data_IF_602134689910
#
_entry.id   IF_602134689910
#
_cell.length_a   1.000
_cell.length_b   1.000
_cell.length_c   1.000
_cell.angle_alpha   90.00
_cell.angle_beta   90.00
_cell.angle_gamma   90.00
#
_symmetry.space_group_name_H-M   'P 1'
#
loop_
_entity.id
_entity.type
_entity.pdbx_description
1 polymer ?
#
# COMPACT_ATOMS: atom_id res chain seq x y z
N UNK A 1 2.22 22.24 -0.97
CA UNK A 1 3.12 21.80 0.19
C UNK A 1 3.79 20.38 -0.39
N UNK A 2 5.09 21.02 0.17
CA UNK A 2 6.02 19.63 -0.15
C UNK A 2 5.76 18.47 0.07
N UNK A 3 5.75 17.78 -0.67
CA UNK A 3 5.80 15.81 -0.33
C UNK A 3 6.59 15.60 0.31
N UNK A 4 5.53 15.04 1.69
CA UNK A 4 6.89 13.41 2.36
C UNK A 4 7.69 12.66 2.34
N UNK A 5 8.71 12.57 2.13
CA UNK A 5 9.42 11.57 1.81
C UNK A 5 9.21 10.19 2.52
N UNK A 6 9.33 9.33 1.80
CA UNK A 6 8.77 7.66 2.00
C UNK A 6 9.24 7.27 2.81
N UNK A 7 8.97 6.42 3.52
CA UNK A 7 9.44 5.63 4.98
C UNK A 7 9.67 4.23 4.30
N UNK A 8 10.68 3.94 3.62
CA UNK A 8 11.17 2.58 3.56
C UNK A 8 12.12 2.46 4.05
N UNK A 9 12.63 1.18 4.80
CA UNK A 9 13.43 0.71 5.54
C UNK A 9 13.58 -0.56 5.93
N UNK A 10 14.54 -1.14 5.34
CA UNK A 10 14.93 -2.60 4.70
C UNK A 10 15.00 -3.49 6.28
N UNK A 11 13.98 -4.93 5.27
CA UNK A 11 13.89 -5.61 6.56
C UNK A 11 12.35 -4.78 7.00
N UNK A 12 11.54 -4.34 7.10
CA UNK A 12 10.43 -3.20 7.81
C UNK A 12 9.47 -3.78 6.63
N UNK A 13 8.25 -4.83 7.26
CA UNK A 13 7.18 -4.78 5.82
C UNK A 13 6.50 -3.17 5.58
N UNK A 14 5.71 -3.75 4.44
CA UNK A 14 5.12 -2.28 3.46
C UNK A 14 4.02 -2.86 3.24
N UNK A 15 2.64 -1.64 3.46
CA UNK A 15 1.62 -2.17 2.96
C UNK A 15 1.89 -0.89 1.26
N UNK A 16 1.53 -1.53 0.82
CA UNK A 16 1.50 -0.45 -1.10
C UNK A 16 0.28 -0.79 -1.35
N UNK A 17 -0.38 0.36 -1.95
CA UNK A 17 -1.09 0.59 -2.69
C UNK A 17 -0.65 1.36 -4.04
N UNK A 18 -1.35 1.23 -5.15
CA UNK A 18 -1.41 1.61 -5.93
C UNK A 18 -2.50 1.76 -6.94
N UNK A 19 -3.04 3.05 -7.41
CA UNK A 19 -4.33 3.14 -8.01
C UNK A 19 -4.18 3.69 -9.69
N UNK A 20 -4.92 3.56 -10.88
CA UNK A 20 -4.82 3.97 -11.96
C UNK A 20 -5.47 5.67 -11.83
N UNK A 21 -4.71 6.34 -12.67
CA UNK A 21 -5.29 7.69 -12.97
C UNK A 21 -6.98 8.06 -13.02
N UNK A 22 -7.13 8.93 -12.33
CA UNK A 22 -8.74 9.37 -12.12
C UNK A 22 -9.68 8.16 -11.79
N UNK A 23 -8.94 7.12 -11.00
CA UNK A 23 -9.56 6.02 -10.81
C UNK A 23 -9.75 5.20 -12.07
N UNK A 24 -9.20 5.34 -12.87
CA UNK A 24 -9.63 4.84 -14.21
C UNK A 24 -9.01 3.40 -13.97
N UNK A 25 -9.97 2.20 -14.44
CA UNK A 25 -9.28 0.46 -14.86
C UNK A 25 -8.06 0.24 -15.12
N UNK A 26 -7.39 -0.47 -14.80
CA UNK A 26 -6.15 -0.80 -15.20
C UNK A 26 -5.96 -2.00 -15.57
N UNK A 27 -6.95 -2.64 -15.25
CA UNK A 27 -7.10 -4.16 -15.69
C UNK A 27 -8.01 -4.53 -16.29
N UNK A 28 -8.42 -4.84 -17.46
CA UNK A 28 -9.77 -4.90 -18.23
C UNK A 28 -9.93 -6.33 -18.62
N UNK A 29 -8.78 -7.47 -18.89
CA UNK A 29 -8.93 -8.52 -18.95
C UNK A 29 -8.05 -9.50 -17.82
N UNK A 30 -8.11 -10.69 -18.54
CA UNK A 30 -7.10 -11.93 -17.82
C UNK A 30 -5.79 -11.35 -17.82
N UNK A 31 -5.39 -11.06 -18.96
CA UNK A 31 -4.03 -11.04 -19.93
C UNK A 31 -3.60 -9.79 -19.12
N UNK A 32 -3.92 -8.90 -19.06
CA UNK A 32 -3.41 -7.59 -18.51
C UNK A 32 -2.87 -7.90 -16.73
N UNK A 33 -4.03 -9.01 -16.19
CA UNK A 33 -3.59 -9.17 -14.37
C UNK A 33 -2.39 -10.40 -15.27
N UNK A 34 -2.25 -11.48 -15.83
CA UNK A 34 -0.77 -11.96 -16.00
C UNK A 34 0.53 -11.05 -16.16
N UNK A 35 -0.21 -10.80 -17.14
CA UNK A 35 1.14 -9.28 -17.54
C UNK A 35 1.89 -8.67 -16.16
N UNK A 36 0.96 -8.32 -15.97
CA UNK A 36 1.30 -7.22 -14.16
C UNK A 36 2.01 -8.21 -13.44
N UNK A 37 1.32 -9.06 -13.18
CA UNK A 37 2.22 -10.51 -11.91
C UNK A 37 3.22 -10.98 -12.65
N UNK A 38 3.33 -11.19 -13.75
CA UNK A 38 4.89 -11.52 -14.34
C UNK A 38 6.36 -10.50 -14.14
N UNK A 39 5.48 -8.93 -14.87
CA UNK A 39 6.62 -8.08 -14.54
C UNK A 39 6.70 -7.53 -13.18
N UNK A 40 6.02 -7.92 -12.36
CA UNK A 40 5.77 -7.67 -10.52
C UNK A 40 6.98 -8.76 -9.98
N UNK A 41 7.13 -9.94 -10.31
CA UNK A 41 7.24 -11.11 -9.79
C UNK A 41 8.80 -10.82 -10.57
N UNK A 42 9.36 -10.53 -11.56
CA UNK A 42 10.56 -10.27 -12.13
C UNK A 42 11.28 -9.25 -11.38
N UNK A 43 10.56 -8.13 -11.30
CA UNK A 43 10.96 -6.75 -10.89
C UNK A 43 11.54 -7.12 -9.58
N UNK A 44 10.03 -7.84 -8.35
CA UNK A 44 10.68 -7.89 -7.39
C UNK A 44 12.05 -8.49 -6.34
N UNK A 45 12.58 -9.63 -7.67
CA UNK A 45 13.11 -10.70 -7.06
C UNK A 45 14.39 -9.41 -7.61
N UNK A 46 14.49 -9.23 -8.69
CA UNK A 46 15.63 -8.20 -8.99
C UNK A 46 16.41 -7.22 -8.28
N UNK A 47 15.47 -6.37 -7.85
CA UNK A 47 15.46 -5.25 -7.01
C UNK A 47 15.08 -5.55 -5.10
N UNK A 48 14.97 -7.23 -4.51
CA UNK A 48 14.89 -7.62 -3.65
C UNK A 48 13.78 -6.80 -2.93
N UNK A 49 12.71 -7.20 -3.27
CA UNK A 49 11.22 -7.09 -2.90
C UNK A 49 10.72 -8.32 -2.06
N UNK A 50 10.66 -8.74 -1.15
CA UNK A 50 9.78 -9.69 -0.88
C UNK A 50 8.36 -9.41 -0.99
N UNK A 51 8.03 -10.46 -1.76
CA UNK A 51 6.33 -9.87 -1.49
C UNK A 51 5.33 -11.41 -0.93
N UNK A 52 5.05 -10.82 -0.03
CA UNK A 52 3.84 -11.46 1.02
C UNK A 52 2.06 -12.11 0.77
N UNK A 53 2.07 -10.98 0.26
CA UNK A 53 0.43 -10.61 0.63
C UNK A 53 -0.11 -9.81 -1.32
N UNK A 54 -0.93 -10.28 -2.01
CA UNK A 54 -1.61 -9.38 -3.31
C UNK A 54 -3.13 -9.49 -3.35
N UNK A 55 -3.17 -8.10 -4.15
CA UNK A 55 -4.59 -8.37 -4.34
C UNK A 55 -4.73 -7.12 -5.63
N UNK A 56 -5.19 -8.01 -6.73
CA UNK A 56 -5.02 -7.22 -8.29
C UNK A 56 -6.81 -6.55 -8.19
N UNK A 57 -7.17 -5.36 -7.45
CA UNK A 57 -8.52 -4.89 -7.87
C UNK A 57 -8.71 -4.45 -9.46
N UNK A 58 -9.95 -4.25 -10.24
CA UNK A 58 -9.83 -3.84 -11.47
C UNK A 58 -9.42 -2.38 -11.42
N UNK A 59 -8.64 -1.31 -10.84
CA UNK A 59 -8.29 0.13 -10.93
C UNK A 59 -7.17 -0.21 -10.03
N UNK A 60 -6.77 -0.86 -9.16
CA UNK A 60 -5.47 -0.57 -7.60
C UNK A 60 -5.23 -1.74 -7.78
N UNK A 61 -4.16 -1.99 -6.77
CA UNK A 61 -3.27 -2.95 -6.29
C UNK A 61 -3.50 -2.59 -4.99
N UNK A 62 -2.88 -3.68 -4.07
CA UNK A 62 -2.96 -3.96 -2.78
C UNK A 62 -1.83 -5.23 -2.91
N UNK A 63 -0.65 -4.56 -1.83
CA UNK A 63 0.48 -5.30 -2.09
C UNK A 63 1.00 -5.43 -0.19
N UNK A 64 1.44 -6.62 0.21
CA UNK A 64 2.62 -6.37 1.50
C UNK A 64 3.92 -7.00 1.10
N UNK A 65 4.93 -6.35 1.35
CA UNK A 65 5.94 -7.06 1.23
C UNK A 65 7.12 -5.87 2.15
N UNK A 66 8.28 -6.72 1.91
CA UNK A 66 9.64 -6.40 2.71
C UNK A 66 10.33 -6.15 2.12
N UNK A 67 11.11 -4.62 1.68
CA UNK A 67 12.15 -4.46 0.55
C UNK A 67 13.38 -5.02 1.91
N UNK A 68 14.46 -5.11 0.93
CA UNK A 68 15.85 -5.98 1.69
C UNK A 68 16.73 -4.70 1.02
N UNK A 69 16.47 -3.67 0.84
CA UNK A 69 16.63 -2.36 -0.12
C UNK A 69 16.27 -1.34 0.55
N UNK A 70 16.72 0.08 0.84
CA UNK A 70 16.04 1.31 0.67
C UNK A 70 15.48 1.78 -0.78
N UNK A 71 15.73 1.64 -1.64
CA UNK A 71 15.60 1.90 -3.19
C UNK A 71 14.71 0.47 -3.70
N UNK A 72 14.51 -0.51 -3.13
CA UNK A 72 13.57 -1.59 -3.71
C UNK A 72 12.14 -0.96 -4.29
N UNK A 73 11.64 -0.43 -3.37
CA UNK A 73 10.39 -0.22 -3.42
C UNK A 73 10.05 0.42 -4.76
N UNK A 74 11.32 1.43 -4.89
CA UNK A 74 11.19 2.67 -6.10
C UNK A 74 11.42 2.13 -7.26
N UNK A 75 12.42 1.11 -7.31
CA UNK A 75 13.11 0.51 -8.60
C UNK A 75 12.01 -0.27 -9.00
N UNK A 76 11.10 -1.67 -8.19
CA UNK A 76 10.14 -2.41 -8.19
C UNK A 76 8.88 -1.74 -9.41
N UNK A 77 8.65 -0.15 -8.35
CA UNK A 77 7.29 -0.30 -8.71
C UNK A 77 7.89 1.11 -10.58
N UNK A 78 8.81 1.80 -10.10
CA UNK A 78 9.36 2.25 -11.48
C UNK A 78 9.53 1.32 -12.88
N UNK A 79 9.74 0.26 -12.41
CA UNK A 79 10.41 -0.52 -13.93
C UNK A 79 8.80 -1.47 -13.97
N UNK A 80 8.25 -1.85 -13.66
CA UNK A 80 6.65 -2.49 -13.54
C UNK A 80 5.58 -1.42 -14.06
N UNK A 81 5.57 -0.19 -13.67
CA UNK A 81 4.74 0.78 -14.29
C UNK A 81 5.08 0.98 -15.95
N UNK A 82 6.24 1.52 -15.60
CA UNK A 82 6.55 1.85 -17.44
C UNK A 82 6.64 0.63 -18.13
N UNK A 83 7.09 -0.23 -18.04
CA UNK A 83 6.80 -1.31 -18.93
C UNK A 83 5.20 -1.72 -18.65
N UNK A 84 4.45 -1.64 -17.93
CA UNK A 84 3.09 -2.27 -18.22
C UNK A 84 2.23 -1.03 -18.55
N UNK A 85 2.50 0.36 -18.13
CA UNK A 85 1.52 1.18 -18.57
C UNK A 85 2.10 1.31 -20.34
N UNK A 86 2.99 1.48 -20.72
CA UNK A 86 3.62 1.16 -21.93
C UNK A 86 2.68 0.42 -23.11
N UNK A 87 2.53 -1.25 -22.40
CA UNK A 87 1.70 -2.22 -23.02
C UNK A 87 0.32 -2.03 -22.82
N UNK A 88 -0.19 -1.81 -21.41
CA UNK A 88 -1.74 -1.23 -21.37
C UNK A 88 -1.91 0.18 -22.63
N UNK A 89 -1.13 0.83 -22.77
CA UNK A 89 -1.46 1.93 -23.63
C UNK A 89 -1.96 1.74 -25.17
N UNK A 90 -0.37 0.87 -25.25
CA UNK A 90 -0.33 0.39 -26.94
C UNK A 90 -1.46 -0.79 -27.67
N UNK A 91 -2.00 -1.69 -26.35
CA UNK A 91 -3.17 -2.53 -26.14
C UNK A 91 -4.81 -2.08 -26.48
N UNK A 92 -5.00 -0.81 -26.02
CA UNK A 92 -6.05 -0.53 -25.75
C UNK A 92 -5.77 1.15 -26.67
N UNK A 93 -5.03 1.13 -27.41
CA UNK A 93 -4.90 2.47 -28.03
C UNK A 93 -4.85 3.89 -27.11
N UNK A 94 -4.85 3.93 -25.63
CA UNK A 94 -4.45 4.98 -24.99
C UNK A 94 -3.15 6.01 -24.82
N UNK A 95 -3.01 7.31 -24.41
CA UNK A 95 -2.19 8.12 -24.30
C UNK A 95 -1.94 8.45 -22.85
N UNK A 96 -0.86 9.03 -22.48
CA UNK A 96 -1.57 9.57 -21.22
C UNK A 96 -0.91 8.78 -19.84
N UNK A 97 -0.56 8.89 -18.88
CA UNK A 97 -0.25 8.25 -17.83
C UNK A 97 -1.61 7.21 -17.37
N UNK A 98 -0.90 5.81 -16.91
CA UNK A 98 -1.76 4.90 -16.69
C UNK A 98 -1.86 4.73 -14.89
N UNK A 99 -1.46 5.21 -14.47
CA UNK A 99 -1.19 5.28 -12.85
C UNK A 99 -1.58 6.70 -12.11
N UNK A 100 -2.04 7.06 -11.12
CA UNK A 100 -2.43 8.46 -10.37
C UNK A 100 -0.69 8.50 -10.36
N UNK A 101 -0.14 9.15 -8.88
CA UNK A 101 1.14 9.64 -8.50
C UNK A 101 2.33 8.22 -8.26
N UNK A 102 3.10 8.51 -7.38
CA UNK A 102 4.03 7.11 -7.02
C UNK A 102 2.78 6.47 -5.90
N UNK A 103 3.29 5.00 -5.92
CA UNK A 103 2.69 4.17 -5.18
C UNK A 103 2.54 4.84 -3.77
N UNK A 104 1.74 4.32 -2.76
CA UNK A 104 1.10 4.87 -1.69
C UNK A 104 1.53 3.99 -0.39
N UNK A 105 2.82 3.92 0.43
CA UNK A 105 2.99 3.05 1.30
C UNK A 105 3.05 3.48 2.87
N UNK A 106 2.82 2.22 3.54
CA UNK A 106 3.02 2.58 5.32
C UNK A 106 3.70 1.44 5.98
N UNK A 107 4.68 1.73 6.77
CA UNK A 107 5.59 0.84 7.26
C UNK A 107 4.98 0.23 8.15
N UNK A 108 4.97 -1.20 8.16
CA UNK A 108 4.25 -1.26 9.74
C UNK A 108 5.17 -2.56 10.35
N UNK A 109 4.89 -2.43 11.81
CA UNK A 109 5.19 -3.45 13.09
C UNK A 109 4.61 -4.85 12.48
N UNK A 110 5.24 -6.01 13.44
CA UNK A 110 4.77 -7.44 13.49
C UNK A 110 3.52 -7.64 13.63
N UNK A 111 2.93 -6.82 14.69
CA UNK A 111 1.25 -6.75 15.18
C UNK A 111 0.21 -6.51 13.99
N UNK A 112 0.75 -5.48 13.33
CA UNK A 112 -0.21 -5.15 12.22
C UNK A 112 0.46 -5.56 11.06
N UNK A 113 1.49 -6.46 10.50
CA UNK A 113 1.78 -7.48 9.55
C UNK A 113 0.91 -8.30 9.43
N UNK A 114 0.33 -9.11 10.05
CA UNK A 114 -1.00 -10.22 9.91
C UNK A 114 -1.90 -9.75 9.50
N UNK A 115 -2.37 -8.60 10.12
CA UNK A 115 -3.87 -7.39 9.72
C UNK A 115 -4.10 -7.03 8.26
N UNK A 116 -2.77 -6.39 7.97
CA UNK A 116 -2.37 -6.20 6.78
C UNK A 116 -2.77 -7.20 5.42
N UNK A 117 -2.28 -7.94 6.27
CA UNK A 117 -2.19 -9.45 4.85
C UNK A 117 -3.39 -9.54 4.46
N UNK A 118 -4.64 -9.72 5.86
CA UNK A 118 -6.10 -10.33 6.18
C UNK A 118 -6.64 -9.20 5.23
N UNK A 119 -5.96 -7.55 5.56
CA UNK A 119 -7.02 -6.80 4.90
C UNK A 119 -6.71 -6.33 3.04
N UNK A 120 -5.48 -6.86 2.82
CA UNK A 120 -4.98 -7.36 1.40
C UNK A 120 -6.11 -8.24 1.06
N UNK A 121 -6.18 -9.37 1.31
CA UNK A 121 -6.51 -10.47 0.82
C UNK A 121 -8.05 -11.01 0.94
N UNK A 122 -8.72 -9.78 1.94
CA UNK A 122 -10.12 -10.06 1.84
C UNK A 122 -10.88 -8.67 0.98
N UNK A 123 -10.07 -7.95 0.14
CA UNK A 123 -10.36 -6.39 -0.57
C UNK A 123 -11.70 -7.10 -1.36
N UNK A 124 -11.36 -8.56 -2.29
CA UNK A 124 -12.60 -8.40 -3.09
C UNK A 124 -13.88 -8.58 -2.35
N UNK A 125 -13.58 -9.20 -1.36
CA UNK A 125 -14.82 -9.77 -0.14
C UNK A 125 -15.72 -8.30 0.00
N UNK A 126 -14.80 -7.58 0.43
CA UNK A 126 -15.22 -6.22 0.76
C UNK A 126 -15.91 -5.29 -0.21
N UNK A 127 -15.11 -5.22 -1.76
CA UNK A 127 -15.75 -4.83 -2.91
C UNK A 127 -17.27 -5.41 -3.34
N UNK A 128 -17.40 -6.83 -2.89
CA UNK A 128 -18.76 -7.42 -2.90
C UNK A 128 -18.41 -8.48 -4.55
N UNK A 129 -17.33 -8.60 -5.09
CA UNK A 129 -16.57 -9.32 -5.64
C UNK A 129 -17.08 -11.11 -5.62
N UNK A 130 -16.62 -11.38 -5.05
CA UNK A 130 -16.66 -12.83 -3.90
C UNK A 130 -17.37 -12.90 -2.93
N UNK A 131 -17.69 -14.04 -2.67
CA UNK A 131 -18.27 -14.75 -0.96
C UNK A 131 -17.05 -15.22 -0.05
N UNK A 132 -15.97 -15.37 -1.07
CA UNK A 132 -14.51 -16.48 -0.01
C UNK A 132 -13.28 -15.28 -0.31
N UNK A 133 -12.75 -14.88 0.32
CA UNK A 133 -11.31 -14.12 -0.50
C UNK A 133 -10.82 -15.30 -1.80
N UNK A 134 -10.44 -16.82 -1.26
CA UNK A 134 -9.99 -17.60 -2.15
C UNK A 134 -10.56 -17.86 -3.78
N UNK A 135 -11.66 -17.47 -3.51
CA UNK A 135 -12.42 -17.07 -4.50
C UNK A 135 -12.05 -16.51 -6.24
N UNK A 136 -11.34 -15.05 -5.26
CA UNK A 136 -10.85 -14.08 -6.45
C UNK A 136 -9.14 -14.47 -6.88
N UNK A 137 -9.56 -14.92 -8.03
CA UNK A 137 -8.41 -15.68 -8.91
C UNK A 137 -6.99 -14.34 -8.95
N UNK A 138 -7.30 -13.21 -8.41
CA UNK A 138 -6.18 -12.68 -8.50
C UNK A 138 -6.02 -11.90 -7.09
N UNK A 139 -5.76 -12.83 -6.54
CA UNK A 139 -4.91 -12.68 -5.08
C UNK A 139 -4.25 -13.75 -4.40
N UNK A 140 -3.48 -13.81 -3.28
CA UNK A 140 -2.48 -14.35 -2.66
C UNK A 140 -3.65 -15.31 -1.80
N UNK A 141 -4.91 -14.97 -1.47
CA UNK A 141 -5.43 -15.86 -0.87
C UNK A 141 -5.95 -17.08 -1.52
N UNK A 142 -5.88 -17.52 -2.96
CA UNK A 142 -5.50 -18.98 -3.35
C UNK A 142 -4.55 -19.44 -2.81
N UNK A 143 -3.32 -19.02 -2.66
CA UNK A 143 -2.10 -19.77 -2.23
C UNK A 143 -2.22 -20.20 -0.96
N UNK A 144 -2.54 -19.22 0.07
CA UNK A 144 -2.27 -19.14 1.32
C UNK A 144 -3.53 -20.26 2.03
N UNK A 145 -4.83 -20.32 1.14
CA UNK A 145 -5.80 -21.12 1.45
C UNK A 145 -5.75 -22.58 0.78
N UNK A 146 -4.25 -22.90 0.39
CA UNK A 146 -4.07 -24.49 -0.19
C UNK A 146 -4.70 -24.61 -1.57
N UNK A 147 -5.28 -23.74 -2.19
CA UNK A 147 -6.38 -23.87 -3.47
C UNK A 147 -5.29 -24.09 -4.54
N UNK A 148 -4.28 -23.52 -4.51
CA UNK A 148 -3.11 -23.54 -5.04
C UNK A 148 -1.67 -23.99 -4.87
N UNK A 149 -1.43 -24.81 -5.91
CA UNK A 149 0.45 -25.26 -5.18
C UNK A 149 1.17 -24.55 -4.64
N UNK A 150 1.72 -23.73 -5.98
CA UNK A 150 2.57 -22.42 -6.27
C UNK A 150 1.94 -21.31 -6.36
N UNK A 151 3.03 -20.14 -6.34
CA UNK A 151 2.39 -18.43 -6.69
C UNK A 151 3.91 -18.70 -7.04
N UNK A 152 4.34 -17.67 -8.10
CA UNK A 152 5.42 -17.17 -8.62
C UNK A 152 5.83 -15.84 -8.05
N UNK A 153 5.14 -15.07 -7.43
CA UNK A 153 5.50 -13.90 -7.07
C UNK A 153 5.87 -13.72 -5.31
N UNK A 154 4.56 -14.70 -4.62
CA UNK A 154 5.22 -14.99 -2.91
C UNK A 154 6.98 -15.16 -2.79
N UNK A 155 6.97 -14.91 -1.70
CA UNK A 155 8.22 -15.10 -0.75
C UNK A 155 7.60 -16.33 -0.30
N UNK A 156 8.67 -17.24 0.01
CA UNK A 156 8.16 -18.36 0.75
C UNK A 156 8.81 -18.35 1.87
N UNK A 157 9.15 -17.34 2.53
CA UNK A 157 9.88 -17.16 3.55
C UNK A 157 8.84 -16.49 4.43
N UNK A 158 7.82 -16.39 5.64
CA UNK A 158 7.71 -15.74 6.24
C UNK A 158 8.27 -14.96 7.47
N UNK A 159 7.92 -14.19 7.42
CA UNK A 159 8.06 -13.33 8.68
C UNK A 159 8.22 -14.14 9.68
N UNK A 160 8.76 -14.38 10.72
CA UNK A 160 8.53 -15.20 12.29
C UNK A 160 7.23 -15.15 12.32
N UNK A 161 6.31 -15.37 12.13
CA UNK A 161 4.65 -15.76 12.49
C UNK A 161 4.77 -17.18 12.25
N UNK A 162 3.95 -17.92 12.93
CA UNK A 162 3.42 -19.85 12.69
C UNK A 162 2.59 -19.20 11.47
N UNK A 163 2.46 -20.59 10.69
CA UNK A 163 1.92 -20.34 9.58
C UNK A 163 0.27 -20.92 10.20
N UNK A 164 -0.83 -20.14 9.41
CA UNK A 164 -1.98 -20.99 10.58
C UNK A 164 -2.50 -21.85 9.35
N UNK A 165 -2.73 -22.87 10.14
CA UNK A 165 -2.80 -24.26 9.55
C UNK A 165 -4.62 -24.06 8.69
N UNK A 166 -5.17 -22.93 9.58
CA UNK A 166 -6.43 -23.19 8.48
C UNK A 166 -6.67 -21.65 8.17
N UNK A 167 -6.01 -21.34 7.31
CA UNK A 167 -6.43 -20.22 6.29
C UNK A 167 -7.28 -19.30 6.39
N UNK A 168 -8.23 -20.22 5.30
CA UNK A 168 -9.37 -19.92 4.94
C UNK A 168 -10.47 -18.99 6.12
N UNK A 169 -10.30 -20.32 7.47
CA UNK A 169 -11.26 -19.59 8.60
C UNK A 169 -11.18 -18.82 9.14
N UNK A 170 -9.48 -18.48 9.06
CA UNK A 170 -9.11 -17.53 9.57
C UNK A 170 -9.18 -15.62 8.79
N UNK A 171 -9.48 -16.12 7.69
CA UNK A 171 -9.67 -15.02 6.75
C UNK A 171 -11.48 -14.55 7.42
N UNK A 172 -12.31 -15.84 6.77
CA UNK A 172 -13.40 -15.43 7.37
C UNK A 172 -14.06 -15.22 8.66
N UNK A 173 -12.55 -15.40 9.86
CA UNK A 173 -13.34 -15.35 11.36
C UNK A 173 -13.67 -13.84 11.63
N UNK A 174 -13.92 -13.04 12.69
CA UNK A 174 -14.01 -11.94 13.26
C UNK A 174 -12.40 -11.43 13.29
N UNK A 175 -12.75 -9.79 12.22
CA UNK A 175 -11.22 -9.21 12.04
C UNK A 175 -11.80 -7.72 12.97
N UNK A 176 -10.34 -7.57 13.36
CA UNK A 176 -9.99 -6.19 13.85
C UNK A 176 -10.11 -5.03 13.14
N UNK A 177 -11.29 -5.02 12.71
CA UNK A 177 -12.02 -3.60 11.82
C UNK A 177 -10.95 -2.41 12.52
N UNK A 178 -10.64 -1.81 13.13
CA UNK A 178 -9.92 -0.80 14.12
C UNK A 178 -8.66 -0.66 13.11
N UNK A 179 -7.95 -2.30 13.86
CA UNK A 179 -6.16 -2.14 12.84
C UNK A 179 -6.22 -2.17 11.20
N UNK A 180 -7.66 -3.03 10.66
CA UNK A 180 -7.67 -2.68 8.73
C UNK A 180 -7.81 -1.58 8.83
N UNK A 181 -8.85 -0.52 9.36
CA UNK A 181 -8.90 1.05 9.18
C UNK A 181 -7.84 1.99 9.06
N UNK A 182 -6.61 1.54 10.00
CA UNK A 182 -5.68 1.89 10.14
C UNK A 182 -4.52 1.90 9.80
N UNK A 183 -4.01 0.66 8.64
CA UNK A 183 -3.74 0.51 7.47
C UNK A 183 -4.10 0.81 6.51
N UNK A 184 -5.26 1.12 6.25
CA UNK A 184 -5.77 2.03 5.18
C UNK A 184 -5.35 3.29 5.49
N UNK A 185 -5.98 4.05 6.36
CA UNK A 185 -5.54 5.25 6.51
C UNK A 185 -4.40 5.74 6.73
N UNK A 186 -3.44 4.66 7.16
CA UNK A 186 -1.54 5.22 7.27
C UNK A 186 -1.11 4.97 6.05
N UNK A 187 -1.62 3.92 5.53
CA UNK A 187 -0.98 3.73 3.90
C UNK A 187 -1.54 5.07 3.20
N UNK A 188 -2.34 5.44 3.47
CA UNK A 188 -3.13 7.01 2.50
C UNK A 188 -1.84 7.99 2.99
N UNK A 189 -2.17 8.12 4.20
CA UNK A 189 -0.88 9.12 4.54
C UNK A 189 0.16 9.00 4.72
N UNK A 190 0.84 7.83 4.14
CA UNK A 190 2.01 7.35 4.05
C UNK A 190 2.65 7.61 6.13
N UNK A 191 2.29 7.66 6.71
CA UNK A 191 2.33 7.53 7.91
C UNK A 191 2.48 5.67 9.04
N UNK A 192 3.66 5.43 9.66
CA UNK A 192 3.65 4.23 10.36
C UNK A 192 2.26 3.38 10.74
N UNK A 193 2.44 2.03 10.77
CA UNK A 193 1.64 1.34 11.49
C UNK A 193 2.07 0.78 12.60
N UNK A 194 2.51 1.21 14.00
CA UNK A 194 2.54 0.71 14.68
C UNK A 194 2.44 1.22 16.04
N UNK A 195 3.09 1.11 17.45
CA UNK A 195 3.23 1.89 18.71
C UNK A 195 4.51 3.01 18.53
N UNK A 196 4.05 3.29 19.59
CA UNK A 196 5.42 4.33 20.05
C UNK A 196 6.62 4.09 19.95
N UNK A 197 7.24 2.84 20.22
CA UNK A 197 8.11 2.37 20.06
C UNK A 197 8.84 1.90 18.98
N UNK A 198 7.98 1.68 17.80
CA UNK A 198 7.60 1.39 16.85
C UNK A 198 8.24 2.39 16.01
N UNK A 199 7.40 3.91 16.04
CA UNK A 199 7.66 4.62 15.28
C UNK A 199 9.24 5.43 16.19
N UNK A 200 9.63 5.69 17.24
CA UNK A 200 10.77 5.65 18.03
C UNK A 200 12.13 4.99 16.96
N UNK A 201 11.75 3.80 16.97
CA UNK A 201 12.76 2.74 16.20
C UNK A 201 12.79 3.24 14.72
N UNK A 202 12.10 3.67 14.08
CA UNK A 202 11.85 4.40 12.60
C UNK A 202 12.13 5.37 12.62
N UNK A 203 12.10 6.51 13.33
CA UNK A 203 13.12 7.82 13.50
C UNK A 203 14.60 7.48 14.00
N UNK A 204 14.52 7.03 14.72
CA UNK A 204 16.66 6.60 14.97
C UNK A 204 17.15 5.98 13.50
N UNK A 205 16.44 4.54 13.01
CA UNK A 205 16.70 4.13 11.65
C UNK A 205 16.85 5.37 10.59
N UNK A 206 16.25 6.15 10.57
CA UNK A 206 16.01 7.11 9.48
C UNK A 206 16.74 8.44 9.81
N UNK A 207 17.17 8.51 10.58
CA UNK A 207 17.84 10.20 11.84
C UNK A 207 17.02 11.24 10.96
N UNK A 208 15.63 10.60 11.01
CA UNK A 208 14.58 11.97 10.58
C UNK A 208 13.04 11.78 11.45
N UNK A 209 12.61 12.61 11.78
CA UNK A 209 11.35 13.05 12.39
C UNK A 209 10.26 12.54 11.81
N UNK A 210 9.23 11.53 11.86
CA UNK A 210 8.37 10.94 11.23
C UNK A 210 7.03 11.43 12.00
N UNK A 211 6.91 11.87 12.93
CA UNK A 211 5.27 12.04 13.67
C UNK A 211 5.46 13.95 13.48
N UNK A 212 4.11 14.01 13.47
CA UNK A 212 3.39 15.44 12.79
C UNK A 212 4.07 15.99 14.03
N UNK A 213 4.46 17.42 13.45
CA UNK A 213 4.31 18.23 14.51
C UNK A 213 2.37 18.85 15.22
N UNK A 214 2.76 19.31 16.14
CA UNK A 214 1.28 19.54 16.70
C UNK A 214 1.23 20.84 15.94
N UNK A 215 -0.16 21.09 15.33
CA UNK A 215 -0.32 22.24 14.60
C UNK A 215 0.23 23.61 15.36
N UNK A 216 1.09 24.81 15.25
CA UNK A 216 0.78 25.45 16.58
C UNK A 216 0.16 25.89 16.64
N UNK A 217 0.05 27.47 17.87
CA UNK A 217 -1.13 28.28 18.16
C UNK A 217 -1.37 29.23 17.19
N UNK A 218 -3.31 29.31 16.78
CA UNK A 218 -3.38 29.86 15.82
C UNK A 218 -3.02 31.40 15.97
N UNK A 219 -2.71 32.07 14.93
CA UNK A 219 -2.06 33.84 14.92
C UNK A 219 -3.38 33.96 15.83
N UNK A 220 -2.87 34.95 16.80
CA UNK A 220 -3.93 35.56 17.85
C UNK A 220 -4.19 37.01 16.11
N UNK A 221 -5.62 37.04 15.98
CA UNK A 221 -6.16 38.00 15.35
C UNK A 221 -5.99 39.08 15.57
N UNK A 222 -5.05 40.13 15.69
CA UNK A 222 -5.11 41.66 16.01
C UNK A 222 -6.55 42.11 16.09
N UNK A 223 -7.43 42.19 16.82
CA UNK A 223 -8.58 43.23 16.69
C UNK A 223 -7.95 44.41 16.11
N UNK A 224 -7.25 45.09 16.06
CA UNK A 224 -7.15 46.38 15.57
C UNK A 224 -8.14 47.64 15.13
N UNK A 225 -9.23 48.13 16.01
CA UNK A 225 -9.74 48.86 15.83
C UNK A 225 -9.05 49.87 15.23
N UNK A 226 -9.13 50.00 13.72
CA UNK A 226 -9.16 51.03 13.20
C UNK A 226 -10.24 52.28 13.46
N UNK A 227 -10.25 53.16 14.54
CA UNK A 227 -10.86 54.29 14.84
C UNK A 227 -10.66 55.17 13.38
N UNK A 228 -11.99 55.24 12.19
CA UNK A 228 -11.68 56.51 11.99
C UNK A 228 -12.31 57.91 12.27
N UNK A 229 -11.71 58.86 12.85
CA UNK A 229 -11.55 59.98 13.00
C UNK A 229 -12.63 60.52 11.89
N UNK A 230 -13.89 61.16 11.51
CA UNK A 230 -14.26 61.80 10.81
C UNK A 230 -13.83 63.57 11.20
N UNK A 231 -13.06 64.16 10.20
CA UNK A 231 -12.68 65.79 10.42
C UNK A 231 -13.41 66.15 9.30
N UNK A 232 -14.27 67.16 9.98
CA UNK A 232 -15.09 68.35 8.97
C UNK A 232 -14.15 69.31 9.38
N UNK A 233 -14.54 70.43 8.69
CA UNK A 233 -15.04 71.01 7.74
C UNK A 233 -15.01 70.78 6.49
#
# INVERSE_FOLDING_TARGET
MPRRKRIVVPGIPLHITQRGARRSTVFRDKEDREVYLRLLAQASRKFEMRIYAYCLMTNHTHIVAIPNRADSLWLTYHRVHSIYGSIFNAKYELCGRLWEERPRSAPMDESHFLAAVRYVEQNPVRAGLVRRAEDYQWSSARFHCGIVKSDRLLDATWPETEPLERWSDWLTGESDTGIEDLVRQNTLSGQPCGDATFIDRLENLLCSRIRRRKPGPKPRMNSGVHGCDPLIP
#
